data_IF_017789530924
#
_entry.id   IF_017789530924
#
_cell.length_a   1.000
_cell.length_b   1.000
_cell.length_c   1.000
_cell.angle_alpha   90.00
_cell.angle_beta   90.00
_cell.angle_gamma   90.00
#
_symmetry.space_group_name_H-M   'P 1'
#
loop_
_entity.id
_entity.type
_entity.pdbx_description
1 polymer ?
#
# COMPACT_ATOMS: atom_id res chain seq x y z
N UNK A 1 8.02 -5.18 -24.13
CA UNK A 1 8.20 -4.70 -22.90
C UNK A 1 7.61 -5.59 -21.61
N UNK A 2 8.40 -5.39 -20.75
CA UNK A 2 8.11 -6.79 -19.56
C UNK A 2 6.56 -5.98 -19.00
N UNK A 3 6.09 -7.18 -18.38
CA UNK A 3 4.89 -6.71 -18.43
C UNK A 3 4.71 -6.26 -16.68
N UNK A 4 4.75 -5.18 -16.48
CA UNK A 4 4.44 -4.27 -15.01
C UNK A 4 3.62 -4.96 -14.23
N UNK A 5 4.03 -5.48 -12.78
CA UNK A 5 3.06 -6.19 -11.92
C UNK A 5 3.14 -4.77 -10.75
N UNK A 6 1.69 -4.51 -11.15
CA UNK A 6 1.16 -3.39 -9.96
C UNK A 6 0.34 -4.31 -8.49
N UNK A 7 0.78 -3.35 -7.56
CA UNK A 7 -0.48 -4.61 -6.36
C UNK A 7 -0.56 -3.33 -5.33
N UNK A 8 -2.12 -3.29 -5.20
CA UNK A 8 -2.79 -2.32 -4.95
C UNK A 8 -3.38 -2.88 -3.49
N UNK A 9 -3.02 -2.06 -2.06
CA UNK A 9 -3.63 -2.47 -0.79
C UNK A 9 -4.52 -1.22 -0.61
N UNK A 10 -5.45 -1.25 0.30
CA UNK A 10 -6.36 -0.53 0.43
C UNK A 10 -6.95 -0.68 2.06
N UNK A 11 -7.21 0.18 2.91
CA UNK A 11 -8.24 0.03 3.91
C UNK A 11 -7.61 -0.84 5.35
N UNK A 12 -6.44 -1.07 5.47
CA UNK A 12 -5.83 -1.56 6.36
C UNK A 12 -6.03 -1.62 7.62
N UNK A 13 -6.14 -0.16 7.69
CA UNK A 13 -6.88 -0.01 9.57
C UNK A 13 -6.20 0.12 10.50
N UNK A 14 -4.65 0.00 10.34
CA UNK A 14 -3.48 -0.59 11.30
C UNK A 14 -3.34 0.64 12.60
N UNK A 15 -4.14 -0.10 13.61
CA UNK A 15 -4.76 0.87 14.81
C UNK A 15 -5.40 0.20 15.34
N UNK A 16 -6.76 -0.28 14.48
CA UNK A 16 -7.96 -0.57 14.93
C UNK A 16 -8.46 -1.88 15.13
N UNK A 17 -9.36 -2.01 16.12
CA UNK A 17 -9.37 -3.55 16.38
C UNK A 17 -9.97 -4.56 15.23
N UNK A 18 -10.72 -4.12 14.28
CA UNK A 18 -11.17 -5.07 13.33
C UNK A 18 -9.88 -5.55 12.16
N UNK A 19 -8.47 -4.81 12.71
CA UNK A 19 -7.51 -4.67 11.49
C UNK A 19 -6.73 -5.75 11.64
N UNK A 20 -6.74 -6.95 10.50
CA UNK A 20 -6.10 -7.89 10.23
C UNK A 20 -5.01 -7.90 10.52
N UNK A 21 -3.68 -7.30 10.98
CA UNK A 21 -2.37 -6.97 11.05
C UNK A 21 -1.18 -7.96 10.67
N UNK A 22 -2.41 -9.38 10.89
CA UNK A 22 -1.28 -10.50 11.24
C UNK A 22 -1.59 -11.24 10.08
N UNK A 23 -2.73 -11.63 8.88
CA UNK A 23 -2.44 -11.89 7.44
C UNK A 23 -2.32 -10.74 7.10
N UNK A 24 -1.86 -9.62 7.11
CA UNK A 24 -1.20 -8.68 6.38
C UNK A 24 0.26 -8.93 6.42
N UNK A 25 0.91 -8.66 7.63
CA UNK A 25 1.66 -9.44 7.74
C UNK A 25 2.47 -10.86 6.86
N UNK A 26 0.96 -11.52 6.72
CA UNK A 26 1.44 -12.86 6.09
C UNK A 26 2.02 -12.34 4.50
N UNK A 27 0.77 -12.00 4.21
CA UNK A 27 0.65 -11.26 2.61
C UNK A 27 2.16 -10.63 2.52
N UNK A 28 2.55 -9.82 3.40
CA UNK A 28 4.20 -8.74 2.84
C UNK A 28 5.18 -10.10 3.48
N UNK A 29 5.05 -11.02 3.71
CA UNK A 29 6.09 -11.90 3.78
C UNK A 29 5.30 -13.00 2.27
N UNK A 30 4.46 -13.40 1.95
CA UNK A 30 4.69 -13.55 0.54
C UNK A 30 4.96 -12.65 -0.42
N UNK A 31 4.84 -11.43 -0.70
CA UNK A 31 5.06 -10.50 -1.54
C UNK A 31 6.34 -10.73 -1.49
N UNK A 32 7.45 -10.37 -0.17
CA UNK A 32 9.09 -11.02 -0.64
C UNK A 32 9.71 -11.47 -0.74
N UNK A 33 8.46 -13.24 -0.42
CA UNK A 33 9.18 -14.23 -1.60
C UNK A 33 9.17 -14.17 -2.56
N UNK A 34 8.31 -13.02 -3.48
CA UNK A 34 8.40 -13.05 -4.63
C UNK A 34 9.48 -12.40 -5.35
N UNK A 35 10.82 -11.74 -4.52
CA UNK A 35 11.45 -11.45 -5.12
C UNK A 35 12.74 -13.00 -5.23
N UNK A 36 12.60 -13.85 -4.94
CA UNK A 36 13.17 -14.96 -5.74
C UNK A 36 12.80 -15.50 -6.31
N UNK A 37 11.53 -15.81 -6.52
CA UNK A 37 10.60 -16.78 -7.34
C UNK A 37 9.24 -16.22 -7.37
N UNK A 38 8.94 -16.58 -8.91
CA UNK A 38 7.40 -15.92 -9.22
C UNK A 38 6.82 -17.26 -8.76
N UNK A 39 5.18 -16.80 -8.31
CA UNK A 39 4.54 -17.88 -7.34
C UNK A 39 2.86 -18.61 -8.54
N UNK A 40 2.73 -19.45 -8.78
CA UNK A 40 1.64 -19.60 -9.33
C UNK A 40 0.66 -19.81 -8.15
N UNK A 41 -0.50 -18.90 -8.70
CA UNK A 41 -1.99 -18.87 -7.86
C UNK A 41 -2.99 -19.56 -8.58
N UNK A 42 -3.73 -20.18 -8.26
CA UNK A 42 -4.90 -21.11 -8.46
C UNK A 42 -5.93 -19.85 -8.07
N UNK A 43 -6.87 -19.51 -9.76
CA UNK A 43 -7.82 -18.61 -9.39
C UNK A 43 -9.14 -19.12 -9.08
N UNK A 44 -10.80 -18.58 -8.43
CA UNK A 44 -11.83 -18.86 -8.32
C UNK A 44 -11.97 -19.64 -9.47
N UNK A 45 -11.67 -19.35 -10.31
CA UNK A 45 -12.26 -20.17 -11.70
C UNK A 45 -11.53 -21.22 -12.43
N UNK A 46 -10.78 -21.62 -11.62
CA UNK A 46 -10.16 -22.72 -12.12
C UNK A 46 -8.55 -22.40 -12.82
N UNK A 47 -8.77 -21.00 -13.36
CA UNK A 47 -7.03 -20.85 -13.84
C UNK A 47 -5.92 -20.59 -13.09
N UNK A 48 -4.74 -20.52 -13.22
CA UNK A 48 -3.95 -20.65 -12.59
C UNK A 48 -2.99 -19.30 -13.58
N UNK A 49 -2.48 -18.55 -12.46
CA UNK A 49 -1.67 -17.07 -12.87
C UNK A 49 -0.59 -17.21 -12.44
N UNK A 50 0.38 -16.91 -13.10
CA UNK A 50 1.71 -16.60 -12.79
C UNK A 50 1.92 -14.76 -11.53
N UNK A 51 2.16 -15.07 -10.75
CA UNK A 51 2.44 -13.66 -10.18
C UNK A 51 3.81 -13.74 -9.65
N UNK A 52 4.57 -12.49 -10.50
CA UNK A 52 5.45 -12.13 -10.27
C UNK A 52 5.67 -11.05 -9.11
N UNK A 53 7.43 -10.70 -8.49
CA UNK A 53 7.41 -9.16 -8.05
C UNK A 53 6.90 -8.38 -8.39
N UNK A 54 6.23 -7.18 -7.41
CA UNK A 54 5.81 -5.88 -7.82
C UNK A 54 6.61 -5.33 -8.73
N UNK A 55 6.26 -4.24 -9.40
CA UNK A 55 6.81 -3.39 -10.01
C UNK A 55 6.78 -2.13 -9.24
N UNK A 56 5.72 -2.17 -8.48
CA UNK A 56 4.72 -0.75 -8.30
C UNK A 56 4.34 -1.63 -6.71
N UNK A 57 4.24 -1.18 -5.34
CA UNK A 57 2.91 -1.20 -4.78
C UNK A 57 2.56 0.30 -4.27
N UNK A 58 1.09 0.38 -4.21
CA UNK A 58 -0.01 1.51 -4.02
C UNK A 58 -0.78 1.22 -2.47
N UNK A 59 -0.17 1.91 -1.66
CA UNK A 59 -0.98 1.97 -0.62
C UNK A 59 -2.17 2.86 -0.41
N UNK A 60 -3.15 2.82 -0.97
CA UNK A 60 -4.56 3.68 -1.07
C UNK A 60 -5.82 4.17 -0.22
N UNK A 61 -5.11 5.05 0.75
CA UNK A 61 -6.02 5.02 1.42
C UNK A 61 -6.10 4.54 2.72
N UNK A 62 -6.72 4.96 4.22
CA UNK A 62 -6.93 4.33 5.45
C UNK A 62 -6.07 3.02 5.34
N UNK A 63 -4.98 3.39 5.67
CA UNK A 63 -4.10 2.39 5.65
C UNK A 63 -3.23 2.13 7.52
N UNK A 64 -3.45 3.82 8.20
CA UNK A 64 -3.10 3.86 9.91
C UNK A 64 -4.37 4.15 9.97
N UNK A 65 -4.91 3.56 11.22
CA UNK A 65 -6.11 4.16 11.94
C UNK A 65 -5.72 5.37 12.90
N UNK A 66 -6.12 6.60 12.41
CA UNK A 66 -5.40 8.05 13.11
C UNK A 66 -6.70 8.44 14.29
N UNK A 67 -7.77 8.28 13.42
CA UNK A 67 -9.00 8.57 14.28
C UNK A 67 -9.01 8.07 15.50
N UNK A 68 -9.35 6.48 15.44
CA UNK A 68 -10.25 5.67 16.63
C UNK A 68 -9.59 4.16 16.49
N UNK A 69 -7.89 4.55 17.24
CA UNK A 69 -7.44 3.28 17.49
C UNK A 69 -7.93 2.82 18.48
N UNK A 70 -7.45 1.58 18.75
CA UNK A 70 -8.11 1.03 19.81
C UNK A 70 -7.72 1.84 20.91
N UNK A 71 -8.76 1.11 21.85
CA UNK A 71 -9.12 2.04 23.35
C UNK A 71 -8.30 3.60 23.39
N UNK A 72 -8.60 4.32 22.06
CA UNK A 72 -8.24 5.65 22.44
C UNK A 72 -6.25 5.93 22.44
N UNK A 73 -5.81 4.57 21.88
CA UNK A 73 -4.14 4.18 22.13
C UNK A 73 -3.38 4.21 21.05
N UNK A 74 -2.48 5.36 20.67
CA UNK A 74 -1.96 5.42 19.77
C UNK A 74 -0.72 3.91 19.11
N UNK A 75 -0.32 4.13 20.46
CA UNK A 75 0.04 2.44 20.68
C UNK A 75 -0.51 1.41 19.69
N UNK A 76 -1.59 1.39 19.47
CA UNK A 76 -2.01 0.02 18.77
C UNK A 76 -1.80 0.00 17.17
N UNK A 77 -1.65 1.89 16.72
CA UNK A 77 -1.19 1.70 15.19
C UNK A 77 0.32 0.90 15.34
N UNK A 78 1.63 1.60 15.92
CA UNK A 78 2.29 1.17 16.15
C UNK A 78 2.66 -0.50 15.86
N UNK A 79 1.78 -1.15 16.98
CA UNK A 79 1.72 -2.38 17.53
C UNK A 79 1.40 -3.23 16.08
N UNK A 80 0.16 -2.95 15.29
CA UNK A 80 -0.12 -3.43 14.50
C UNK A 80 0.63 -2.74 12.65
N UNK A 81 1.30 -1.82 12.82
CA UNK A 81 1.84 -1.35 11.29
C UNK A 81 3.40 -1.64 11.36
N UNK A 82 4.01 -1.98 12.70
CA UNK A 82 5.74 -1.75 12.90
C UNK A 82 5.79 -3.09 11.68
N UNK A 83 5.40 -4.11 11.97
CA UNK A 83 5.79 -5.31 11.22
C UNK A 83 5.72 -5.41 9.89
N UNK A 84 4.33 -5.17 9.21
CA UNK A 84 4.23 -5.12 8.09
C UNK A 84 4.80 -3.68 7.23
N UNK A 85 4.79 -2.50 7.85
CA UNK A 85 5.27 -1.74 6.94
C UNK A 85 6.90 -2.01 6.78
N UNK A 86 7.66 -2.46 7.77
CA UNK A 86 9.33 -3.01 7.67
C UNK A 86 9.21 -4.21 6.48
N UNK A 87 8.71 -5.02 6.78
CA UNK A 87 8.74 -5.91 5.47
C UNK A 87 8.22 -5.29 3.71
N UNK A 88 7.16 -4.28 3.93
CA UNK A 88 6.99 -3.55 2.49
C UNK A 88 8.17 -2.70 2.25
N UNK A 89 8.39 -1.94 2.88
CA UNK A 89 9.66 -0.98 3.11
C UNK A 89 10.93 -1.98 2.44
N UNK A 90 11.32 -3.36 2.73
CA UNK A 90 12.18 -4.22 1.98
C UNK A 90 12.03 -4.35 0.62
N UNK A 91 10.45 -4.31 0.07
CA UNK A 91 10.29 -4.68 -1.00
C UNK A 91 11.14 -3.55 -2.26
N UNK A 92 11.27 -4.47 -3.32
CA UNK A 92 12.87 -4.37 -4.54
C UNK A 92 11.40 -3.88 -5.24
N UNK A 93 10.33 -2.62 -5.57
CA UNK A 93 9.56 -1.66 -6.19
C UNK A 93 9.45 -0.72 -5.31
N UNK A 94 9.03 0.34 -6.15
CA UNK A 94 8.70 1.45 -5.85
C UNK A 94 7.34 1.26 -5.40
N UNK A 95 7.09 2.54 -4.40
CA UNK A 95 6.01 2.28 -3.65
C UNK A 95 5.14 3.70 -4.20
N UNK A 96 3.96 4.35 -3.28
CA UNK A 96 3.09 5.24 -3.59
C UNK A 96 2.05 4.69 -2.60
N UNK A 97 2.00 5.81 -1.46
CA UNK A 97 1.22 5.93 -0.13
C UNK A 97 0.37 7.14 -0.60
N UNK A 98 -1.57 6.93 -1.07
CA UNK A 98 -1.94 7.90 -1.17
C UNK A 98 -2.85 8.09 -0.15
N UNK A 99 -2.65 9.22 1.05
CA UNK A 99 -3.42 9.59 2.15
C UNK A 99 -5.34 9.23 2.09
N UNK A 100 -5.72 8.65 3.38
CA UNK A 100 -7.65 8.61 3.19
C UNK A 100 -7.79 9.20 4.42
N UNK A 101 -8.77 9.44 4.99
CA UNK A 101 -9.34 10.10 5.62
C UNK A 101 -8.74 9.37 7.03
N UNK A 102 -9.10 8.32 7.62
CA UNK A 102 -8.79 8.15 8.87
C UNK A 102 -6.97 8.09 9.02
N UNK A 103 -6.17 8.41 7.85
CA UNK A 103 -4.44 8.69 7.70
C UNK A 103 -4.29 10.20 6.92
N UNK A 104 -5.24 11.15 6.84
CA UNK A 104 -5.30 12.34 6.51
C UNK A 104 -3.99 13.25 6.46
N UNK A 105 -3.11 12.77 7.80
CA UNK A 105 -2.40 13.78 8.68
C UNK A 105 -0.84 12.92 7.84
N UNK A 106 -1.18 12.01 7.09
CA UNK A 106 0.50 11.63 6.58
C UNK A 106 0.54 12.45 5.35
N UNK A 107 -0.50 13.44 4.61
CA UNK A 107 -0.48 14.28 3.61
C UNK A 107 0.37 15.26 4.16
N UNK A 108 0.91 15.39 5.37
CA UNK A 108 1.81 16.33 5.91
C UNK A 108 2.95 15.87 5.28
N UNK A 109 3.31 14.93 5.03
CA UNK A 109 4.59 14.45 4.36
C UNK A 109 4.18 14.17 2.65
N UNK A 110 3.79 14.91 2.23
CA UNK A 110 3.65 14.46 1.33
C UNK A 110 5.19 15.33 0.64
N UNK A 111 5.76 14.15 -0.06
CA UNK A 111 6.70 13.82 -1.07
C UNK A 111 7.50 13.22 -1.47
N UNK A 112 8.36 12.69 -2.28
CA UNK A 112 9.09 11.52 -2.71
C UNK A 112 10.64 11.21 -1.74
N UNK A 113 10.73 10.34 -1.10
CA UNK A 113 11.76 9.35 -0.54
C UNK A 113 12.47 8.59 -1.13
N UNK A 114 13.82 8.52 -1.29
CA UNK A 114 14.95 7.52 -1.45
C UNK A 114 15.07 6.11 -0.53
N UNK A 115 14.66 5.57 -0.42
CA UNK A 115 14.71 4.42 0.59
C UNK A 115 16.01 3.76 0.66
N UNK A 116 16.74 3.20 1.49
CA UNK A 116 18.10 2.10 1.39
C UNK A 116 18.24 1.57 1.14
N UNK A 117 16.89 0.79 0.17
CA UNK A 117 17.02 -0.39 -0.94
C UNK A 117 17.27 0.05 -2.59
N UNK A 118 17.29 1.46 -2.49
CA UNK A 118 17.38 1.79 -4.00
C UNK A 118 15.83 1.99 -4.34
N UNK A 119 14.71 1.83 -3.77
CA UNK A 119 13.33 2.16 -4.18
C UNK A 119 12.95 3.46 -3.82
N UNK A 120 11.89 4.01 -4.34
CA UNK A 120 11.08 5.20 -4.05
C UNK A 120 10.10 5.05 -3.15
N UNK A 121 9.61 5.69 -2.45
CA UNK A 121 8.06 6.27 -2.29
C UNK A 121 8.09 7.14 -1.90
N UNK A 122 6.57 7.91 -3.07
CA UNK A 122 5.83 9.04 -2.86
C UNK A 122 4.69 8.92 -2.16
N UNK A 123 4.91 9.97 -0.97
CA UNK A 123 3.51 10.44 -0.17
C UNK A 123 2.72 11.23 -0.76
N UNK A 124 1.00 11.02 -1.51
CA UNK A 124 0.29 11.88 -1.78
C UNK A 124 -0.70 12.01 -0.51
N UNK A 125 -0.87 13.53 -0.71
CA UNK A 125 -1.97 13.71 0.26
C UNK A 125 -3.37 13.26 -0.38
N UNK A 126 -4.02 13.36 0.32
CA UNK A 126 -5.57 12.65 0.65
C UNK A 126 -6.17 13.87 -0.83
N UNK A 127 -6.68 12.67 -2.17
CA UNK A 127 -6.95 13.95 -3.33
C UNK A 127 -7.82 12.94 -3.92
N UNK A 128 -8.90 14.13 -4.17
CA UNK A 128 -10.11 13.58 -5.00
C UNK A 128 -9.96 13.83 -6.24
N UNK A 129 -10.25 13.06 -7.48
CA UNK A 129 -10.04 14.13 -8.91
C UNK A 129 -11.23 14.69 -9.15
N UNK A 130 -11.73 16.01 -8.72
CA UNK A 130 -12.85 16.97 -9.38
C UNK A 130 -12.64 16.93 -11.00
N UNK A 131 -11.47 16.51 -11.04
CA UNK A 131 -11.19 16.66 -13.01
C UNK A 131 -10.26 15.93 -13.64
N UNK A 132 -10.43 15.24 -14.48
CA UNK A 132 -9.49 14.33 -15.04
C UNK A 132 -8.01 14.29 -15.21
N UNK A 133 -7.21 15.98 -15.25
CA UNK A 133 -6.80 16.22 -15.18
C UNK A 133 -5.55 16.19 -14.20
N UNK A 134 -6.49 15.45 -12.57
CA UNK A 134 -5.65 15.48 -11.44
C UNK A 134 -5.47 13.94 -11.75
N UNK A 135 -5.83 13.31 -12.36
CA UNK A 135 -4.08 11.56 -12.39
C UNK A 135 -3.05 11.79 -12.05
N UNK A 136 -2.34 11.06 -11.17
CA UNK A 136 -1.08 10.81 -10.84
C UNK A 136 -0.53 9.70 -11.58
N UNK A 137 -0.03 10.42 -13.04
CA UNK A 137 1.47 10.13 -13.19
C UNK A 137 2.24 9.41 -12.56
N UNK A 138 2.23 7.44 -12.29
CA UNK A 138 3.25 7.08 -11.95
C UNK A 138 4.11 5.71 -12.97
N UNK A 139 5.34 7.00 -13.48
CA UNK A 139 6.27 6.35 -14.14
C UNK A 139 5.25 6.29 -15.63
N UNK A 140 4.74 5.61 -16.30
CA UNK A 140 4.56 5.52 -17.58
C UNK A 140 2.54 5.36 -17.71
N UNK A 141 2.05 4.93 -16.32
CA UNK A 141 0.53 5.39 -15.73
C UNK A 141 -0.27 6.41 -15.29
N UNK A 142 -0.98 6.70 -16.18
CA UNK A 142 -1.94 7.83 -15.48
C UNK A 142 -3.24 7.21 -14.81
N UNK A 143 -2.80 7.17 -13.33
CA UNK A 143 -3.78 6.44 -12.30
C UNK A 143 -4.56 7.39 -11.77
N UNK A 144 -6.06 7.08 -11.38
CA UNK A 144 -7.00 8.18 -10.33
C UNK A 144 -7.26 6.79 -9.71
N UNK A 145 -7.29 7.89 -8.37
CA UNK A 145 -7.37 7.13 -6.75
C UNK A 145 -8.43 7.57 -6.30
N UNK A 146 -9.44 6.64 -6.10
CA UNK A 146 -10.43 7.19 -5.26
C UNK A 146 -10.64 6.28 -4.24
N UNK A 147 -10.70 6.82 -2.66
CA UNK A 147 -10.37 6.14 -1.58
C UNK A 147 -11.78 6.74 -1.32
N UNK A 148 -12.83 5.27 -1.36
CA UNK A 148 -14.50 5.47 -1.44
C UNK A 148 -15.32 6.18 -0.24
N UNK A 149 -14.64 6.90 0.60
CA UNK A 149 -15.52 7.43 1.64
C UNK A 149 -15.83 9.01 0.80
N UNK A 150 -17.51 9.25 0.26
CA UNK A 150 -18.22 10.40 0.63
C UNK A 150 -18.78 10.90 1.22
#
# INVERSE_FOLDING_TARGET
MKKKSIIVVSDTHFGREISNYKAFESFSDWLLSLEKEPKTVKLKDGREKVISKPDLLILLGDILELWDPVDDDPVYILKHALKPVEKIMQLGCDKVYVAGNHDEDIGYFAGKYRLSNGTELEIIPRHYPENPEQSIEIGSHRLFFLHGHQ
#
